data_IF_019320450543
#
_entry.id   IF_019320450543
#
_cell.length_a   1.000
_cell.length_b   1.000
_cell.length_c   1.000
_cell.angle_alpha   90.00
_cell.angle_beta   90.00
_cell.angle_gamma   90.00
#
_symmetry.space_group_name_H-M   'P 1'
#
loop_
_entity.id
_entity.type
_entity.pdbx_description
1 polymer ?
#
# COMPACT_ATOMS: atom_id res chain seq x y z
N UNK A 1 17.59 48.27 5.84
CA UNK A 1 17.97 48.63 4.32
C UNK A 1 17.40 47.64 3.39
N UNK A 2 16.08 48.00 2.91
CA UNK A 2 15.65 47.24 1.58
C UNK A 2 16.95 46.39 0.50
N UNK A 3 16.95 44.89 0.56
CA UNK A 3 18.38 44.16 -0.09
C UNK A 3 17.31 44.17 -1.26
N UNK A 4 18.79 44.12 -2.18
CA UNK A 4 18.44 44.46 -4.29
C UNK A 4 17.69 42.93 -4.11
N UNK A 5 17.21 43.12 -5.62
CA UNK A 5 16.57 41.69 -6.49
C UNK A 5 17.61 41.43 -7.67
N UNK A 6 18.77 41.15 -7.14
CA UNK A 6 20.13 40.82 -7.90
C UNK A 6 19.70 39.22 -8.57
N UNK A 7 19.36 39.21 -9.60
CA UNK A 7 18.94 37.89 -10.48
C UNK A 7 20.44 37.10 -11.28
N UNK A 8 21.82 37.99 -10.47
CA UNK A 8 22.55 37.20 -11.61
C UNK A 8 22.99 36.15 -10.53
N UNK A 9 23.43 34.80 -11.08
CA UNK A 9 24.06 33.65 -10.33
C UNK A 9 25.84 33.76 -9.98
N UNK A 10 25.99 33.13 -9.31
CA UNK A 10 27.92 32.67 -9.30
C UNK A 10 27.85 31.57 -10.58
N UNK A 11 29.00 32.21 -11.40
CA UNK A 11 29.29 30.86 -12.29
C UNK A 11 29.85 29.43 -12.27
N UNK A 12 30.42 29.66 -10.48
CA UNK A 12 30.61 28.11 -9.83
C UNK A 12 30.26 28.58 -8.30
N UNK A 13 29.52 27.27 -7.98
CA UNK A 13 28.71 27.25 -6.77
C UNK A 13 29.26 25.83 -6.02
N UNK A 14 29.97 25.44 -4.53
CA UNK A 14 29.98 24.81 -4.44
C UNK A 14 28.62 24.05 -3.30
N UNK A 15 28.48 23.17 -3.70
CA UNK A 15 27.23 22.53 -2.82
C UNK A 15 27.25 21.69 -2.51
N UNK A 16 27.49 21.07 -1.24
CA UNK A 16 27.32 19.69 -0.44
C UNK A 16 25.86 19.39 -0.07
N UNK A 17 25.35 18.85 -0.58
CA UNK A 17 23.70 18.14 -0.24
C UNK A 17 23.85 18.16 1.10
N UNK A 18 24.68 17.00 1.84
CA UNK A 18 24.63 16.01 3.24
C UNK A 18 25.01 17.35 4.01
N UNK A 19 25.77 18.25 3.76
CA UNK A 19 25.64 19.83 4.77
C UNK A 19 24.50 20.91 4.60
N UNK A 20 23.85 20.94 3.29
CA UNK A 20 22.61 21.70 2.80
C UNK A 20 21.22 20.94 4.25
N UNK A 21 21.02 19.73 3.94
CA UNK A 21 19.73 19.29 4.61
C UNK A 21 20.25 19.43 6.08
N UNK A 22 19.31 20.29 6.84
CA UNK A 22 19.39 20.55 8.47
C UNK A 22 19.22 18.98 9.04
N UNK A 23 20.29 18.71 10.01
CA UNK A 23 20.26 17.56 10.89
C UNK A 23 19.03 17.06 11.19
N UNK A 24 17.99 17.76 11.79
CA UNK A 24 16.78 17.69 12.62
C UNK A 24 15.95 17.04 11.21
N UNK A 25 16.26 17.50 9.80
CA UNK A 25 15.59 17.09 9.32
C UNK A 25 14.71 15.40 9.23
N UNK A 26 13.43 15.59 8.98
CA UNK A 26 12.50 14.26 9.55
C UNK A 26 12.81 13.28 8.04
N UNK A 27 13.03 13.53 6.76
CA UNK A 27 13.93 12.36 5.72
C UNK A 27 15.44 12.23 6.66
N UNK A 28 15.84 12.50 7.48
CA UNK A 28 17.56 11.99 7.88
C UNK A 28 16.72 10.63 8.76
N UNK A 29 16.00 10.50 9.74
CA UNK A 29 15.26 9.92 9.95
C UNK A 29 15.07 8.48 9.32
N UNK A 30 14.36 9.00 8.76
CA UNK A 30 13.71 8.06 7.10
C UNK A 30 14.78 7.62 6.71
N UNK A 31 15.59 8.19 5.81
CA UNK A 31 16.38 7.64 4.91
C UNK A 31 17.66 6.55 5.73
N UNK A 32 17.81 6.73 6.85
CA UNK A 32 18.51 5.78 7.79
C UNK A 32 17.95 4.09 7.73
N UNK A 33 16.01 4.44 8.24
CA UNK A 33 15.89 3.19 8.00
C UNK A 33 15.70 2.56 7.12
N UNK A 34 15.16 3.49 5.80
CA UNK A 34 15.12 2.85 4.26
C UNK A 34 15.94 2.77 4.05
N UNK A 35 17.52 2.81 3.90
CA UNK A 35 19.12 2.19 3.56
C UNK A 35 19.39 0.91 4.57
N UNK A 36 19.13 1.10 5.48
CA UNK A 36 19.14 -0.18 6.17
C UNK A 36 18.45 -1.69 5.69
N UNK A 37 16.98 -0.94 5.31
CA UNK A 37 16.38 -2.04 4.60
C UNK A 37 16.66 -2.51 3.16
N UNK A 38 17.30 -1.09 2.68
CA UNK A 38 17.60 -1.52 1.15
C UNK A 38 18.97 -2.56 1.00
N UNK A 39 19.81 -2.54 1.91
CA UNK A 39 20.76 -3.41 2.30
C UNK A 39 20.50 -4.63 2.67
N UNK A 40 19.69 -4.90 3.42
CA UNK A 40 18.95 -6.08 3.53
C UNK A 40 18.75 -7.09 2.32
N UNK A 41 18.54 -6.14 1.29
CA UNK A 41 17.74 -6.86 0.03
C UNK A 41 19.37 -6.79 -0.96
N UNK A 42 20.26 -6.79 -0.88
CA UNK A 42 21.48 -6.52 -1.31
C UNK A 42 21.30 -7.82 -2.69
N UNK A 43 21.26 -8.92 -1.99
CA UNK A 43 21.47 -10.39 -2.85
C UNK A 43 19.79 -10.26 -3.93
N UNK A 44 18.88 -9.58 -3.23
CA UNK A 44 17.55 -9.97 -4.21
C UNK A 44 17.54 -9.02 -5.20
N UNK A 45 18.82 -8.16 -5.06
CA UNK A 45 18.65 -7.35 -6.10
C UNK A 45 19.59 -7.84 -7.40
N UNK A 46 20.78 -8.77 -6.84
CA UNK A 46 21.58 -8.96 -8.13
C UNK A 46 20.82 -9.92 -9.01
N UNK A 47 19.86 -10.58 -8.73
CA UNK A 47 18.88 -11.50 -9.62
C UNK A 47 18.64 -10.81 -10.50
N UNK A 48 18.19 -9.41 -10.35
CA UNK A 48 17.04 -8.44 -11.00
C UNK A 48 17.83 -8.02 -12.32
N UNK A 49 19.65 -8.46 -12.47
CA UNK A 49 20.34 -7.14 -13.22
C UNK A 49 21.35 -8.85 -13.52
N UNK A 50 21.29 -8.35 -15.57
CA UNK A 50 22.45 -8.90 -16.06
C UNK A 50 23.89 -8.48 -15.52
N UNK A 51 24.71 -9.55 -15.42
CA UNK A 51 26.22 -9.51 -15.36
C UNK A 51 27.05 -9.02 -16.34
N UNK A 52 26.21 -8.44 -17.45
CA UNK A 52 27.26 -7.94 -18.53
C UNK A 52 26.20 -6.97 -19.23
N UNK A 53 27.09 -5.54 -19.46
CA UNK A 53 26.06 -4.90 -20.82
C UNK A 53 25.97 -3.47 -19.60
N UNK A 54 25.53 -2.60 -20.24
CA UNK A 54 25.52 -0.41 -19.75
C UNK A 54 24.96 -0.76 -18.20
N UNK A 55 25.86 0.18 -17.75
CA UNK A 55 25.42 -0.01 -15.99
C UNK A 55 23.51 0.31 -16.26
N UNK A 56 22.80 0.19 -15.38
CA UNK A 56 20.80 0.20 -15.04
C UNK A 56 21.36 1.18 -13.96
N UNK A 57 19.97 2.40 -13.65
CA UNK A 57 19.88 2.54 -12.52
C UNK A 57 20.10 1.70 -11.41
N UNK A 58 20.42 2.51 -10.23
CA UNK A 58 21.03 1.38 -8.76
C UNK A 58 19.40 1.38 -8.61
N UNK A 59 19.39 -0.18 -7.99
CA UNK A 59 17.57 -0.46 -7.14
C UNK A 59 17.24 0.74 -6.40
N UNK A 60 18.01 0.87 -5.36
CA UNK A 60 18.09 1.39 -4.03
C UNK A 60 17.28 2.80 -4.63
N UNK A 61 18.19 3.50 -5.39
CA UNK A 61 17.55 5.25 -6.44
C UNK A 61 16.37 4.95 -6.70
N UNK A 62 15.83 3.89 -7.81
CA UNK A 62 14.52 3.91 -7.46
C UNK A 62 13.14 3.80 -6.52
N UNK A 63 13.98 3.36 -5.95
CA UNK A 63 12.92 2.70 -4.68
C UNK A 63 12.83 3.78 -3.93
N UNK A 64 13.73 4.76 -3.09
CA UNK A 64 13.84 5.80 -2.55
C UNK A 64 13.54 6.83 -3.20
N UNK A 65 12.95 6.88 -4.92
CA UNK A 65 12.57 8.05 -6.09
C UNK A 65 11.08 7.52 -5.39
N UNK A 66 10.52 6.15 -5.50
CA UNK A 66 9.07 5.77 -5.45
C UNK A 66 8.38 6.15 -3.86
N UNK A 67 9.63 6.21 -2.86
CA UNK A 67 8.84 6.71 -1.34
C UNK A 67 9.11 8.03 -1.73
N UNK A 68 9.48 8.82 -1.78
CA UNK A 68 9.44 10.40 -1.99
C UNK A 68 8.30 10.64 -2.85
N UNK A 69 7.65 9.59 -3.70
CA UNK A 69 6.53 10.00 -4.65
C UNK A 69 5.39 9.52 -3.77
N UNK A 70 5.36 8.62 -2.62
CA UNK A 70 4.46 8.32 -2.12
C UNK A 70 4.28 9.47 -0.53
N UNK A 71 6.01 9.52 0.22
CA UNK A 71 5.45 10.45 1.02
C UNK A 71 5.05 12.04 0.66
N UNK A 72 5.37 12.58 -0.48
CA UNK A 72 4.76 13.56 -0.89
C UNK A 72 3.86 14.10 -1.69
N UNK A 73 2.94 12.98 -2.02
CA UNK A 73 1.65 12.96 -2.93
C UNK A 73 2.10 13.20 -4.22
N UNK A 74 3.01 13.00 -5.02
CA UNK A 74 3.13 13.22 -6.12
C UNK A 74 2.89 12.16 -6.99
N UNK A 75 1.78 13.31 -8.27
CA UNK A 75 0.82 12.66 -8.71
C UNK A 75 1.15 11.95 -9.93
N UNK A 76 2.16 12.00 -10.81
CA UNK A 76 3.25 11.21 -11.70
C UNK A 76 4.46 11.68 -11.74
N UNK A 77 5.22 10.27 -12.24
CA UNK A 77 6.44 10.00 -12.69
C UNK A 77 7.04 11.41 -13.36
N UNK A 78 6.50 12.17 -14.39
CA UNK A 78 6.76 13.42 -14.75
C UNK A 78 7.50 14.48 -13.83
N UNK A 79 6.06 14.50 -13.16
CA UNK A 79 6.25 15.67 -12.04
C UNK A 79 7.66 15.43 -11.06
N UNK A 80 7.74 13.88 -10.59
CA UNK A 80 8.64 12.96 -9.80
C UNK A 80 10.01 13.80 -10.25
N UNK A 81 9.92 13.45 -11.80
CA UNK A 81 11.18 13.78 -12.16
C UNK A 81 11.56 15.26 -12.67
N UNK A 82 10.74 16.41 -12.18
CA UNK A 82 10.94 17.24 -12.39
C UNK A 82 11.75 17.99 -11.02
N UNK A 83 10.40 17.41 -9.81
CA UNK A 83 10.93 17.81 -8.75
C UNK A 83 12.60 16.84 -8.17
N UNK A 84 13.09 15.66 -8.72
CA UNK A 84 14.82 15.62 -8.76
C UNK A 84 15.54 16.40 -9.80
N UNK A 85 14.75 16.99 -10.68
CA UNK A 85 16.03 17.71 -11.11
C UNK A 85 16.14 19.63 -10.37
N UNK A 86 15.28 19.85 -9.59
CA UNK A 86 15.31 21.42 -9.24
C UNK A 86 15.14 21.06 -7.58
N UNK A 87 14.85 19.86 -6.88
CA UNK A 87 14.80 19.89 -5.62
C UNK A 87 16.13 19.07 -4.74
N UNK A 88 16.45 19.69 -4.26
CA UNK A 88 17.56 19.79 -3.59
C UNK A 88 17.90 18.62 -2.24
N UNK A 89 16.77 18.33 -1.89
CA UNK A 89 16.31 17.80 -0.54
C UNK A 89 16.14 16.29 -1.26
N UNK A 90 15.60 16.07 -2.08
CA UNK A 90 15.14 14.72 -3.22
C UNK A 90 15.89 14.57 -3.80
N UNK A 91 17.33 15.02 -4.40
CA UNK A 91 17.91 15.21 -4.96
C UNK A 91 19.03 13.93 -3.99
N UNK A 92 18.65 14.90 -2.67
CA UNK A 92 19.89 14.14 -1.67
C UNK A 92 19.46 12.50 -1.00
N UNK A 93 18.04 12.75 -0.57
CA UNK A 93 17.13 11.71 -0.76
C UNK A 93 17.79 10.48 -1.67
N UNK A 94 17.90 10.79 -2.26
CA UNK A 94 17.73 9.49 -3.59
C UNK A 94 19.07 8.96 -3.79
N UNK A 95 19.40 10.04 -3.53
CA UNK A 95 21.23 10.03 -3.84
C UNK A 95 21.85 9.98 -5.17
N UNK A 96 21.36 11.42 -5.80
CA UNK A 96 21.68 11.97 -7.02
C UNK A 96 22.83 13.16 -6.95
N UNK A 97 23.77 13.20 -6.87
CA UNK A 97 24.42 14.37 -7.05
C UNK A 97 23.35 15.62 -7.32
N UNK A 98 24.35 16.96 -7.27
CA UNK A 98 24.19 18.34 -8.14
C UNK A 98 23.63 17.93 -9.64
N UNK A 99 25.08 17.38 -10.34
CA UNK A 99 25.45 17.47 -11.38
C UNK A 99 24.45 16.45 -12.01
N UNK A 100 24.42 15.49 -11.36
CA UNK A 100 23.49 14.02 -12.05
C UNK A 100 22.48 14.75 -12.95
N UNK A 101 22.85 13.69 -13.78
CA UNK A 101 21.33 13.85 -15.36
C UNK A 101 19.80 13.43 -14.35
N UNK A 102 18.76 13.61 -14.26
CA UNK A 102 17.68 13.02 -13.78
C UNK A 102 17.24 12.17 -15.26
N UNK A 103 16.34 10.77 -14.42
CA UNK A 103 16.10 10.26 -15.64
C UNK A 103 15.08 10.23 -16.56
N UNK A 104 14.85 10.05 -17.98
CA UNK A 104 13.34 10.25 -18.41
C UNK A 104 11.97 9.28 -17.81
N UNK A 105 10.90 9.74 -17.39
CA UNK A 105 10.22 9.29 -17.11
C UNK A 105 9.40 7.96 -17.31
N UNK A 106 10.31 7.59 -18.63
CA UNK A 106 9.87 6.30 -19.18
C UNK A 106 10.34 5.44 -18.98
N UNK A 107 11.91 5.87 -19.03
CA UNK A 107 13.24 4.71 -18.37
C UNK A 107 13.22 5.10 -17.12
N UNK A 108 12.48 5.26 -16.07
CA UNK A 108 12.17 5.67 -14.85
C UNK A 108 11.22 4.51 -14.29
N UNK A 109 10.15 4.19 -15.29
CA UNK A 109 8.43 3.71 -15.58
C UNK A 109 9.30 2.08 -15.32
N UNK A 110 9.83 2.29 -16.68
CA UNK A 110 10.69 0.28 -16.81
C UNK A 110 11.73 -0.11 -15.93
N UNK A 111 12.61 0.56 -15.08
CA UNK A 111 13.25 0.57 -14.91
C UNK A 111 12.98 -0.01 -12.93
N UNK A 112 11.67 1.02 -12.95
CA UNK A 112 10.82 0.69 -11.23
C UNK A 112 9.89 -0.78 -11.52
N UNK A 113 9.51 -0.82 -12.95
CA UNK A 113 8.54 -1.95 -12.82
C UNK A 113 9.10 -3.44 -13.27
N UNK A 114 10.52 -3.20 -12.98
CA UNK A 114 11.79 -4.60 -13.17
C UNK A 114 11.79 -4.47 -11.36
N UNK A 115 11.94 -3.51 -10.50
CA UNK A 115 12.42 -3.54 -9.08
C UNK A 115 11.60 -3.88 -8.48
N UNK A 116 10.68 -3.09 -8.63
CA UNK A 116 9.44 -3.03 -7.45
C UNK A 116 8.26 -4.62 -7.64
N UNK A 117 8.89 -5.46 -7.18
CA UNK A 117 8.00 -6.71 -7.34
C UNK A 117 7.13 -6.99 -5.75
N UNK A 118 6.49 -7.95 -6.00
CA UNK A 118 5.93 -8.50 -4.71
C UNK A 118 6.74 -8.90 -4.27
N UNK A 119 8.01 -9.61 -4.34
CA UNK A 119 9.04 -10.19 -3.52
C UNK A 119 9.88 -9.01 -2.63
N UNK A 120 10.34 -7.95 -3.77
CA UNK A 120 11.21 -7.11 -3.38
C UNK A 120 9.82 -5.85 -2.16
N UNK A 121 9.31 -6.02 -2.28
CA UNK A 121 8.32 -5.18 -1.62
C UNK A 121 7.86 -5.24 -0.29
N UNK A 122 7.52 -7.18 -0.05
CA UNK A 122 7.57 -7.68 1.07
C UNK A 122 8.68 -7.64 2.20
N UNK A 123 9.59 -8.18 1.08
CA UNK A 123 11.48 -8.23 1.55
C UNK A 123 11.82 -6.68 2.19
N UNK A 124 11.21 -5.48 1.37
CA UNK A 124 11.32 -4.20 2.21
C UNK A 124 10.86 -4.19 3.58
N UNK A 125 9.15 -4.54 3.09
CA UNK A 125 8.57 -4.14 4.48
C UNK A 125 9.49 -5.46 6.29
N UNK A 126 9.78 -6.55 5.61
CA UNK A 126 10.08 -7.48 6.66
C UNK A 126 11.69 -7.12 6.67
N UNK A 127 12.11 -6.46 5.96
CA UNK A 127 13.44 -6.21 6.85
C UNK A 127 13.39 -4.88 7.02
N UNK A 128 12.49 -3.59 7.27
CA UNK A 128 12.20 -2.40 8.26
C UNK A 128 11.57 -3.34 9.41
N UNK A 129 10.76 -3.77 9.41
CA UNK A 129 10.23 -4.81 10.79
C UNK A 129 11.24 -5.66 11.85
N UNK A 130 12.15 -6.14 10.90
CA UNK A 130 13.15 -6.64 11.31
C UNK A 130 14.31 -5.95 12.20
N UNK A 131 14.24 -4.88 11.67
CA UNK A 131 15.62 -3.57 12.38
C UNK A 131 15.19 -3.90 14.08
N UNK A 132 16.36 -3.79 14.82
CA UNK A 132 16.15 -4.03 16.42
C UNK A 132 15.61 -2.75 17.18
N UNK A 133 15.89 -1.28 16.59
CA UNK A 133 14.90 -0.43 16.94
C UNK A 133 12.88 -0.53 16.64
N UNK A 134 13.07 -1.12 15.74
CA UNK A 134 11.48 -1.34 15.27
C UNK A 134 11.27 -2.63 16.05
N UNK A 135 11.85 -3.28 15.80
CA UNK A 135 11.48 -4.63 16.66
C UNK A 135 10.40 -4.60 18.22
N UNK A 136 11.63 -3.29 18.90
CA UNK A 136 10.95 -3.55 20.32
C UNK A 136 9.91 -3.19 19.83
N UNK A 137 8.99 -1.90 19.02
CA UNK A 137 8.30 -1.38 19.09
C UNK A 137 6.61 -2.51 19.24
N UNK A 138 7.33 -3.31 18.48
CA UNK A 138 6.37 -4.74 17.63
C UNK A 138 5.19 -5.35 18.76
N UNK A 139 3.84 -5.51 18.66
CA UNK A 139 3.62 -6.38 19.73
C UNK A 139 3.53 -7.70 19.40
N UNK A 140 3.58 -8.60 19.51
CA UNK A 140 3.21 -10.18 19.42
C UNK A 140 1.84 -10.73 19.87
N UNK A 141 0.94 -9.67 20.35
CA UNK A 141 -0.42 -9.95 21.24
C UNK A 141 -1.22 -9.43 20.35
N UNK A 142 -1.43 -7.97 20.14
CA UNK A 142 -2.52 -7.86 19.80
C UNK A 142 -2.77 -7.45 18.47
N UNK A 143 -3.78 -7.65 17.32
CA UNK A 143 -3.47 -7.04 15.66
C UNK A 143 -4.86 -6.87 15.71
N UNK A 144 -5.09 -6.48 14.33
CA UNK A 144 -6.24 -6.27 13.77
C UNK A 144 -6.32 -6.18 12.60
N UNK A 145 -7.14 -6.80 11.03
CA UNK A 145 -7.07 -7.23 10.06
C UNK A 145 -7.92 -6.72 9.43
N UNK A 146 -7.65 -5.98 8.32
CA UNK A 146 -9.13 -5.06 7.95
C UNK A 146 -8.85 -4.86 6.01
N UNK A 147 -9.93 -5.05 5.41
CA UNK A 147 -9.93 -4.68 4.01
C UNK A 147 -10.03 -3.48 2.81
N UNK A 148 -9.50 -3.20 2.36
CA UNK A 148 -9.95 -2.13 1.86
C UNK A 148 -10.30 -1.81 0.11
N UNK A 149 -11.03 -0.96 -0.55
CA UNK A 149 -11.37 -1.18 -2.07
C UNK A 149 -10.45 -0.53 -2.66
N UNK A 150 -9.54 -0.99 -3.64
CA UNK A 150 -8.55 -0.13 -4.40
C UNK A 150 -9.05 -0.15 -5.89
N UNK A 151 -9.11 1.69 -6.40
CA UNK A 151 -9.98 1.12 -8.02
C UNK A 151 -8.18 1.22 -9.03
N UNK A 152 -9.44 0.27 -9.47
CA UNK A 152 -8.11 0.20 -10.64
C UNK A 152 -7.94 0.79 -11.77
N UNK A 153 -7.00 0.78 -12.56
CA UNK A 153 -6.47 1.78 -13.68
C UNK A 153 -7.06 0.91 -14.83
N UNK A 154 -8.19 1.15 -14.75
CA UNK A 154 -9.59 0.76 -15.91
C UNK A 154 -10.52 1.39 -15.68
N UNK A 155 -10.96 1.68 -16.69
CA UNK A 155 -12.41 2.61 -17.18
C UNK A 155 -13.71 1.65 -17.39
N UNK A 156 -15.00 1.80 -16.98
CA UNK A 156 -16.34 1.12 -16.92
C UNK A 156 -16.56 0.69 -18.72
N UNK A 157 -15.77 1.71 -19.15
CA UNK A 157 -15.85 1.48 -21.14
C UNK A 157 -15.11 0.42 -20.99
N UNK A 158 -13.76 0.32 -20.62
CA UNK A 158 -13.32 -1.20 -21.13
C UNK A 158 -13.78 -2.95 -20.24
N UNK A 159 -14.50 -2.73 -19.76
CA UNK A 159 -15.66 -3.86 -19.35
C UNK A 159 -16.13 -4.45 -20.18
N UNK A 160 -15.81 -5.78 -20.78
CA UNK A 160 -16.41 -5.81 -22.33
C UNK A 160 -16.93 -7.64 -21.84
N UNK A 161 -17.86 -7.99 -22.99
CA UNK A 161 -18.10 -9.66 -22.83
C UNK A 161 -16.84 -10.55 -23.10
N UNK A 162 -16.59 -11.40 -22.24
CA UNK A 162 -15.43 -12.55 -22.59
C UNK A 162 -15.48 -13.17 -24.05
N UNK A 163 -16.29 -13.66 -24.46
CA UNK A 163 -16.97 -14.30 -25.70
C UNK A 163 -17.00 -13.61 -26.83
N UNK A 164 -16.27 -12.46 -26.92
CA UNK A 164 -16.27 -11.76 -27.80
C UNK A 164 -17.70 -11.23 -28.91
N UNK A 165 -19.03 -11.39 -28.15
CA UNK A 165 -20.08 -11.68 -28.71
C UNK A 165 -21.05 -10.21 -28.87
N UNK A 166 -19.89 -9.02 -27.61
CA UNK A 166 -20.48 -7.76 -27.98
C UNK A 166 -19.46 -6.88 -29.01
N UNK A 167 -20.04 -7.87 -30.77
CA UNK A 167 -19.85 -6.77 -31.97
C UNK A 167 -20.08 -4.90 -31.68
N UNK A 168 -18.58 -4.93 -31.31
CA UNK A 168 -17.96 -3.10 -31.50
C UNK A 168 -17.14 -3.14 -32.74
N UNK A 169 -17.62 -3.57 -34.30
CA UNK A 169 -17.38 -3.52 -35.20
C UNK A 169 -16.36 -2.10 -36.10
N UNK A 170 -15.76 -1.63 -35.00
CA UNK A 170 -14.88 -0.79 -34.98
C UNK A 170 -15.68 0.90 -35.44
N UNK A 171 -17.15 0.88 -35.71
CA UNK A 171 -17.92 1.82 -36.38
C UNK A 171 -18.28 2.65 -35.27
N UNK A 172 -17.97 4.12 -35.18
CA UNK A 172 -18.46 5.01 -34.42
C UNK A 172 -20.11 5.30 -34.64
N UNK A 173 -20.98 4.96 -33.32
CA UNK A 173 -22.49 4.62 -33.64
C UNK A 173 -22.80 6.08 -34.27
N UNK A 174 -23.70 5.48 -35.47
CA UNK A 174 -24.64 6.58 -35.65
C UNK A 174 -25.59 7.33 -34.92
N UNK A 175 -25.27 8.42 -34.99
CA UNK A 175 -26.32 8.85 -33.86
C UNK A 175 -25.56 9.76 -32.56
N UNK A 176 -25.60 10.54 -32.52
CA UNK A 176 -24.61 11.91 -30.99
C UNK A 176 -24.21 11.19 -30.29
N UNK A 177 -23.98 11.81 -29.33
CA UNK A 177 -23.19 11.43 -27.70
C UNK A 177 -23.67 10.77 -26.78
N UNK A 178 -24.94 10.81 -27.64
CA UNK A 178 -26.04 9.85 -26.37
C UNK A 178 -26.95 9.14 -27.56
N UNK A 179 -25.97 7.86 -28.34
CA UNK A 179 -26.88 7.06 -28.79
C UNK A 179 -26.96 6.13 -27.36
N UNK A 180 -28.28 5.92 -27.79
CA UNK A 180 -28.98 4.65 -26.56
C UNK A 180 -28.71 3.13 -26.69
N UNK A 181 -27.73 3.36 -25.83
CA UNK A 181 -26.89 1.84 -25.54
C UNK A 181 -27.71 1.14 -24.32
N UNK A 182 -28.58 0.24 -24.09
CA UNK A 182 -29.27 0.15 -23.32
C UNK A 182 -28.41 -1.03 -22.67
N UNK A 183 -28.00 -0.17 -21.50
CA UNK A 183 -27.36 -0.69 -20.69
C UNK A 183 -27.77 -1.33 -19.43
N UNK A 184 -29.70 -0.93 -19.76
CA UNK A 184 -30.50 -1.96 -18.74
C UNK A 184 -31.09 -3.27 -18.64
N UNK A 185 -30.73 -3.65 -20.05
CA UNK A 185 -31.02 -5.23 -20.14
C UNK A 185 -29.79 -6.22 -20.39
N UNK A 186 -28.39 -5.75 -19.99
CA UNK A 186 -27.49 -7.07 -19.80
C UNK A 186 -26.57 -6.81 -18.40
N UNK A 187 -26.90 -8.01 -18.04
CA UNK A 187 -26.51 -8.33 -16.48
C UNK A 187 -25.40 -8.40 -16.56
N UNK A 188 -24.18 -7.49 -16.65
CA UNK A 188 -22.80 -7.62 -16.26
C UNK A 188 -22.50 -8.32 -15.24
N UNK A 189 -21.39 -9.16 -15.36
CA UNK A 189 -20.64 -9.86 -13.91
C UNK A 189 -19.88 -10.27 -14.26
N UNK A 190 -18.58 -10.49 -13.43
CA UNK A 190 -17.05 -11.34 -13.72
C UNK A 190 -16.64 -12.22 -13.76
N UNK A 191 -18.08 -12.67 -14.51
CA UNK A 191 -18.07 -14.55 -15.10
C UNK A 191 -17.88 -13.52 -16.25
N UNK A 192 -19.31 -13.13 -16.95
CA UNK A 192 -19.57 -13.05 -18.59
C UNK A 192 -18.46 -11.77 -19.14
N UNK A 193 -17.99 -10.75 -18.00
CA UNK A 193 -17.05 -9.79 -18.81
C UNK A 193 -16.47 -9.53 -17.91
N UNK A 194 -14.75 -8.99 -18.57
CA UNK A 194 -13.87 -8.72 -18.07
C UNK A 194 -12.94 -7.45 -18.68
N UNK A 195 -11.71 -6.50 -17.73
CA UNK A 195 -11.90 -4.79 -18.80
C UNK A 195 -10.45 -5.97 -19.63
N UNK A 196 -10.77 -5.37 -20.65
CA UNK A 196 -9.59 -5.45 -21.88
C UNK A 196 -8.05 -4.38 -21.48
N UNK A 197 -8.48 -3.40 -20.54
CA UNK A 197 -7.47 -2.78 -20.28
C UNK A 197 -6.74 -2.94 -18.57
N UNK A 198 -7.36 -4.23 -17.55
CA UNK A 198 -6.87 -4.28 -16.39
C UNK A 198 -7.68 -5.75 -16.47
N UNK A 199 -7.04 -7.14 -16.59
CA UNK A 199 -8.00 -8.14 -16.98
C UNK A 199 -8.12 -9.07 -15.67
N UNK A 200 -7.37 -8.20 -14.69
CA UNK A 200 -7.29 -9.04 -13.27
C UNK A 200 -8.15 -8.20 -12.43
N UNK A 201 -8.62 -7.07 -12.55
CA UNK A 201 -9.54 -5.88 -12.10
C UNK A 201 -10.81 -6.61 -11.88
N UNK A 202 -11.75 -6.60 -11.16
CA UNK A 202 -12.90 -7.18 -10.68
C UNK A 202 -14.11 -6.60 -10.32
N UNK A 203 -15.28 -6.27 -11.02
CA UNK A 203 -16.42 -5.40 -11.03
C UNK A 203 -17.00 -5.85 -9.37
N UNK A 204 -16.88 -4.56 -8.57
CA UNK A 204 -16.57 -4.68 -7.14
C UNK A 204 -17.44 -3.46 -6.72
N UNK A 205 -18.74 -3.66 -5.68
CA UNK A 205 -19.67 -2.97 -5.10
C UNK A 205 -19.38 -3.15 -3.23
N UNK A 206 -18.92 -2.11 -2.69
CA UNK A 206 -18.51 -1.93 -1.38
C UNK A 206 -19.81 -2.25 -0.39
N UNK A 207 -21.27 -2.25 -1.17
CA UNK A 207 -22.46 -1.90 -0.65
C UNK A 207 -23.77 -1.96 -1.75
N UNK A 208 -24.66 -2.34 -0.83
CA UNK A 208 -26.04 -1.72 -1.51
C UNK A 208 -26.30 -0.93 -1.59
N UNK A 209 -26.44 -0.05 -2.89
CA UNK A 209 -26.70 1.62 -3.77
C UNK A 209 -25.81 1.76 -3.72
N UNK A 210 -24.61 1.56 -3.70
CA UNK A 210 -23.42 2.28 -3.98
C UNK A 210 -23.04 1.74 -5.79
N UNK A 211 -22.54 2.71 -6.47
CA UNK A 211 -21.67 2.49 -7.59
C UNK A 211 -20.78 0.88 -7.79
N UNK A 212 -21.07 0.27 -9.01
CA UNK A 212 -20.16 -0.65 -8.86
C UNK A 212 -18.44 -0.36 -9.96
N UNK A 213 -17.50 -0.99 -9.35
CA UNK A 213 -16.19 -0.05 -9.90
C UNK A 213 -15.38 -1.04 -10.41
N UNK A 214 -14.35 -1.72 -10.88
CA UNK A 214 -13.44 -2.18 -11.54
C UNK A 214 -12.68 -1.73 -10.36
N UNK A 215 -11.90 -3.22 -9.72
CA UNK A 215 -11.16 -2.92 -8.29
C UNK A 215 -10.15 -3.97 -8.26
N UNK A 216 -9.38 -3.77 -6.93
CA UNK A 216 -9.05 -4.71 -5.84
C UNK A 216 -9.35 -4.67 -4.88
N UNK A 217 -8.81 -5.71 -3.98
CA UNK A 217 -9.10 -5.68 -2.83
C UNK A 217 -7.51 -5.64 -1.91
N UNK A 218 -7.00 -4.25 -1.32
CA UNK A 218 -5.78 -4.43 -0.56
C UNK A 218 -6.43 -4.70 1.07
N UNK A 219 -5.71 -5.73 1.82
CA UNK A 219 -5.75 -6.00 2.93
C UNK A 219 -4.36 -5.22 3.68
N UNK A 220 -4.48 -5.03 5.13
CA UNK A 220 -3.32 -4.99 6.17
C UNK A 220 -3.69 -5.63 7.27
N UNK A 221 -2.90 -6.28 7.59
CA UNK A 221 -2.29 -6.72 9.36
C UNK A 221 -1.70 -5.53 10.37
N UNK A 222 -2.08 -5.11 10.95
CA UNK A 222 -1.60 -4.12 12.20
C UNK A 222 -1.14 -4.58 13.07
N UNK A 223 -0.40 -4.55 13.60
CA UNK A 223 -0.05 -4.30 15.34
C UNK A 223 -0.98 -3.29 16.02
N UNK A 224 -1.50 -3.92 17.34
CA UNK A 224 -2.34 -2.64 17.90
C UNK A 224 -1.76 -1.91 19.06
N UNK A 225 -0.27 -2.21 19.45
CA UNK A 225 0.15 -1.13 20.40
C UNK A 225 0.59 0.14 19.96
N UNK A 226 1.61 -0.03 18.62
CA UNK A 226 2.02 1.23 18.20
C UNK A 226 1.13 1.77 16.25
N UNK A 227 0.02 1.03 16.05
CA UNK A 227 -0.84 0.50 15.32
C UNK A 227 0.63 0.68 13.95
N UNK A 228 1.33 0.31 13.93
CA UNK A 228 2.70 -0.24 12.16
C UNK A 228 2.37 -1.69 11.83
N UNK A 229 1.84 -1.39 10.23
CA UNK A 229 1.68 -2.71 9.34
C UNK A 229 2.73 -3.55 9.64
N UNK A 230 2.22 -4.87 9.98
CA UNK A 230 3.10 -6.27 9.99
C UNK A 230 3.60 -6.92 8.80
N UNK A 231 1.67 -6.80 7.86
CA UNK A 231 2.06 -7.53 6.78
C UNK A 231 0.65 -6.87 5.58
N UNK A 232 0.47 -7.33 4.70
CA UNK A 232 -0.42 -6.62 3.70
C UNK A 232 -0.46 -7.63 2.24
N UNK A 233 -1.19 -7.70 1.70
CA UNK A 233 -2.02 -8.59 0.67
C UNK A 233 -2.60 -7.70 -0.30
N UNK A 234 -2.52 -8.45 -1.52
CA UNK A 234 -3.73 -7.87 -2.62
C UNK A 234 -4.55 -9.06 -3.15
N UNK A 235 -5.78 -8.55 -2.93
CA UNK A 235 -6.95 -9.88 -3.71
C UNK A 235 -7.80 -9.60 -4.89
N UNK A 236 -8.34 -10.09 -5.89
CA UNK A 236 -8.62 -9.78 -7.02
C UNK A 236 -10.33 -9.59 -5.89
N UNK A 237 -11.14 -8.29 -6.09
CA UNK A 237 -12.37 -7.83 -5.46
C UNK A 237 -13.39 -9.03 -5.47
N UNK A 238 -13.42 -9.94 -4.44
CA UNK A 238 -14.98 -10.99 -4.66
C UNK A 238 -15.48 -10.77 -3.42
N UNK A 239 -16.60 -11.31 -2.75
CA UNK A 239 -17.52 -11.08 -1.69
C UNK A 239 -17.07 -11.88 -0.40
N UNK A 240 -15.53 -13.07 -0.46
CA UNK A 240 -15.44 -13.25 0.66
C UNK A 240 -13.69 -13.41 0.44
N UNK A 241 -13.01 -12.24 -0.78
CA UNK A 241 -11.31 -11.76 -0.66
C UNK A 241 -11.23 -11.53 0.68
N UNK A 242 -12.44 -10.74 1.37
CA UNK A 242 -11.41 -10.10 2.70
C UNK A 242 -10.99 -11.51 3.66
N UNK A 243 -11.93 -12.08 4.06
CA UNK A 243 -11.69 -13.24 4.64
C UNK A 243 -10.98 -14.27 4.71
N UNK A 244 -10.61 -14.75 3.14
CA UNK A 244 -9.30 -15.44 2.51
C UNK A 244 -7.91 -14.95 2.96
N UNK A 245 -7.89 -13.66 2.25
CA UNK A 245 -6.94 -12.51 3.00
C UNK A 245 -6.48 -12.63 4.38
N UNK A 246 -7.43 -11.97 5.39
CA UNK A 246 -7.70 -12.38 6.58
C UNK A 246 -6.78 -13.43 7.23
N UNK A 247 -7.71 -14.38 6.47
CA UNK A 247 -7.14 -16.32 7.13
C UNK A 247 -5.36 -16.16 6.60
N UNK A 248 -4.82 -15.93 5.48
CA UNK A 248 -3.74 -16.02 5.06
C UNK A 248 -2.88 -14.90 5.55
N UNK A 249 -2.93 -13.86 6.31
CA UNK A 249 -2.26 -12.49 6.82
C UNK A 249 -2.46 -13.28 8.49
N UNK A 250 -2.96 -13.90 9.17
CA UNK A 250 -3.13 -14.33 10.19
C UNK A 250 -2.01 -15.74 10.30
N UNK A 251 -1.23 -16.68 9.42
CA UNK A 251 -0.98 -17.87 9.42
C UNK A 251 0.76 -17.24 10.22
N UNK A 252 1.30 -16.09 9.86
CA UNK A 252 2.29 -15.34 10.74
C UNK A 252 1.77 -15.49 12.31
N UNK A 253 0.67 -15.37 12.22
CA UNK A 253 0.66 -14.82 14.03
C UNK A 253 0.91 -16.06 15.28
N UNK A 254 1.57 -15.36 16.37
CA UNK A 254 2.14 -16.69 17.19
C UNK A 254 0.61 -17.61 18.02
N UNK A 255 0.66 -18.32 18.59
CA UNK A 255 -0.68 -18.70 19.75
C UNK A 255 -0.60 -17.74 21.02
N UNK A 256 -2.04 -18.05 20.96
CA UNK A 256 -2.42 -17.11 21.97
C UNK A 256 -2.58 -15.14 21.26
N UNK A 257 -2.42 -15.39 20.20
CA UNK A 257 -2.34 -13.80 19.83
C UNK A 257 -4.38 -13.25 19.95
N UNK A 258 -4.24 -12.05 19.55
CA UNK A 258 -5.59 -11.70 19.65
C UNK A 258 -6.06 -11.04 18.29
N UNK A 259 -7.21 -11.19 17.48
CA UNK A 259 -7.22 -10.76 15.87
C UNK A 259 -8.68 -10.02 16.05
N UNK A 260 -8.51 -8.50 16.24
CA UNK A 260 -9.30 -7.99 15.99
C UNK A 260 -9.99 -7.70 14.20
N UNK A 261 -11.54 -8.07 13.96
CA UNK A 261 -11.67 -7.60 12.63
C UNK A 261 -12.75 -6.91 12.60
N UNK A 262 -13.75 -6.64 11.91
CA UNK A 262 -14.85 -6.16 11.81
C UNK A 262 -15.68 -7.36 11.69
N UNK A 263 -17.27 -6.47 11.81
CA UNK A 263 -18.82 -7.68 11.41
C UNK A 263 -18.83 -8.26 10.41
N UNK A 264 -17.98 -7.99 9.37
CA UNK A 264 -18.26 -8.88 8.18
C UNK A 264 -17.49 -9.78 8.51
N UNK A 265 -16.44 -10.07 9.34
CA UNK A 265 -15.52 -11.42 9.63
C UNK A 265 -16.12 -12.24 10.77
N UNK A 266 -17.27 -11.85 11.18
CA UNK A 266 -18.21 -12.67 11.67
C UNK A 266 -18.79 -13.93 11.04
N UNK A 267 -18.15 -15.18 10.87
CA UNK A 267 -18.68 -15.86 10.07
C UNK A 267 -18.08 -16.93 10.62
N UNK A 268 -18.56 -18.42 11.08
CA UNK A 268 -18.47 -19.48 11.58
C UNK A 268 -16.80 -20.49 11.16
N UNK A 269 -16.83 -20.40 9.83
CA UNK A 269 -15.55 -20.66 9.20
C UNK A 269 -14.38 -20.24 9.64
N UNK A 270 -14.90 -18.78 9.68
CA UNK A 270 -13.17 -17.58 9.56
C UNK A 270 -12.87 -17.83 11.00
N UNK A 271 -13.99 -18.03 12.15
CA UNK A 271 -13.77 -17.90 13.64
C UNK A 271 -13.26 -19.57 14.30
N UNK A 272 -13.47 -20.16 13.55
CA UNK A 272 -13.03 -21.84 13.98
C UNK A 272 -11.80 -21.70 13.41
N UNK A 273 -11.32 -21.37 12.14
CA UNK A 273 -9.68 -21.44 11.76
C UNK A 273 -9.21 -20.53 12.67
N UNK A 274 -9.27 -19.28 13.20
CA UNK A 274 -8.57 -18.77 14.32
C UNK A 274 -8.20 -19.75 15.16
N UNK A 275 -9.73 -20.15 15.87
CA UNK A 275 -9.16 -20.95 17.05
C UNK A 275 -8.58 -22.38 17.03
N UNK A 276 -8.30 -22.65 15.78
CA UNK A 276 -7.29 -24.16 15.59
C UNK A 276 -6.14 -23.48 15.32
N UNK A 277 -5.89 -22.45 15.14
CA UNK A 277 -4.27 -21.88 14.96
C UNK A 277 -4.14 -21.34 16.54
N UNK A 278 -4.95 -21.26 17.87
CA UNK A 278 -4.83 -21.03 18.92
C UNK A 278 -5.14 -19.31 19.07
N UNK A 279 -5.83 -18.96 17.69
CA UNK A 279 -5.74 -17.18 17.86
C UNK A 279 -7.07 -16.55 18.51
N UNK A 280 -7.40 -15.84 19.38
CA UNK A 280 -7.96 -15.43 20.18
C UNK A 280 -8.87 -14.68 19.12
N UNK A 281 -10.43 -14.98 18.48
CA UNK A 281 -11.12 -14.29 17.57
C UNK A 281 -12.05 -13.09 18.05
N UNK A 282 -10.79 -11.72 18.33
CA UNK A 282 -12.23 -10.51 19.07
C UNK A 282 -12.49 -9.98 17.62
N UNK A 283 -13.39 -10.47 17.21
CA UNK A 283 -14.26 -10.09 15.66
C UNK A 283 -15.27 -9.72 16.13
N UNK A 284 -15.87 -8.14 15.61
CA UNK A 284 -16.92 -7.77 16.19
C UNK A 284 -17.80 -8.16 15.80
N UNK A 285 -19.05 -8.54 16.77
CA UNK A 285 -20.70 -8.59 16.58
C UNK A 285 -21.33 -8.24 15.66
N UNK A 286 -22.25 -9.51 14.64
CA UNK A 286 -22.72 -9.26 13.66
C UNK A 286 -24.25 -9.44 14.25
N UNK A 287 -24.99 -8.22 15.21
CA UNK A 287 -25.78 -8.22 15.42
C UNK A 287 -27.40 -7.91 14.66
N UNK A 288 -26.88 -7.91 13.34
CA UNK A 288 -28.13 -7.63 12.60
C UNK A 288 -29.22 -8.48 12.55
N UNK A 289 -30.33 -7.50 12.30
CA UNK A 289 -31.29 -8.34 12.49
C UNK A 289 -31.93 -8.77 11.36
N UNK A 290 -33.09 -9.91 10.83
CA UNK A 290 -33.38 -9.66 9.69
C UNK A 290 -34.72 -8.87 9.55
N UNK A 291 -35.40 -9.04 8.40
CA UNK A 291 -36.57 -9.02 8.36
C UNK A 291 -37.82 -9.30 8.65
N UNK A 292 -37.64 -11.00 9.27
CA UNK A 292 -38.46 -11.24 10.03
C UNK A 292 -38.33 -11.60 11.45
N UNK A 293 -37.52 -10.24 12.13
CA UNK A 293 -37.14 -10.46 13.24
C UNK A 293 -36.23 -10.88 13.98
N UNK A 294 -35.63 -12.16 13.06
CA UNK A 294 -33.97 -12.94 13.77
C UNK A 294 -33.05 -12.49 13.70
N UNK A 295 -32.21 -12.29 15.29
CA UNK A 295 -30.86 -12.13 14.95
C UNK A 295 -30.44 -12.71 14.76
N UNK A 296 -29.24 -12.46 14.16
CA UNK A 296 -27.85 -13.72 13.70
C UNK A 296 -27.46 -13.90 14.56
N UNK A 297 -27.08 -15.29 14.65
CA UNK A 297 -26.12 -16.24 15.20
C UNK A 297 -24.47 -15.43 15.55
N UNK A 298 -24.04 -14.79 16.40
CA UNK A 298 -22.62 -15.17 16.19
C UNK A 298 -21.63 -16.24 15.63
N UNK A 299 -20.83 -16.13 15.46
CA UNK A 299 -19.24 -17.31 15.69
C UNK A 299 -18.57 -16.66 17.26
N UNK A 300 -18.71 -15.47 17.29
CA UNK A 300 -17.79 -15.16 18.30
C UNK A 300 -18.26 -15.64 20.05
N UNK A 301 -17.08 -16.80 20.70
CA UNK A 301 -17.36 -17.34 21.82
C UNK A 301 -17.66 -16.14 22.51
N UNK A 302 -18.58 -15.80 23.55
CA UNK A 302 -19.49 -15.32 24.68
C UNK A 302 -18.02 -14.83 25.89
N UNK A 303 -17.82 -16.03 26.31
CA UNK A 303 -16.28 -15.53 27.10
C UNK A 303 -15.44 -14.68 26.45
N UNK A 304 -15.03 -14.78 24.92
CA UNK A 304 -14.39 -13.74 24.25
C UNK A 304 -15.12 -12.52 24.52
N UNK A 305 -16.48 -12.20 23.87
CA UNK A 305 -17.01 -11.13 23.61
C UNK A 305 -16.83 -11.05 24.99
N UNK A 306 -17.24 -11.05 25.95
CA UNK A 306 -17.52 -10.64 27.80
C UNK A 306 -15.95 -10.27 27.91
N UNK A 307 -14.66 -10.40 27.28
CA UNK A 307 -13.35 -10.33 27.73
C UNK A 307 -12.97 -8.46 27.73
N UNK A 308 -12.21 -8.25 29.14
CA UNK A 308 -11.80 -6.90 29.02
C UNK A 308 -10.94 -6.37 27.72
N UNK A 309 -9.81 -7.39 27.04
CA UNK A 309 -9.45 -7.74 25.78
C UNK A 309 -9.98 -7.33 24.66
N UNK A 310 -11.14 -7.71 24.42
CA UNK A 310 -11.90 -7.27 23.46
C UNK A 310 -12.54 -6.48 23.12
N UNK A 311 -13.01 -5.68 24.34
CA UNK A 311 -13.29 -4.04 24.03
C UNK A 311 -12.48 -3.34 23.49
N UNK A 312 -11.33 -3.19 24.25
CA UNK A 312 -9.77 -3.21 23.75
C UNK A 312 -9.64 -3.19 22.09
N UNK A 313 -9.82 -4.39 21.84
CA UNK A 313 -9.45 -4.71 20.54
C UNK A 313 -10.06 -3.87 19.45
N UNK A 314 -11.60 -4.15 19.72
CA UNK A 314 -12.37 -3.70 18.86
C UNK A 314 -12.09 -1.78 18.99
N UNK A 315 -11.97 -1.07 19.74
CA UNK A 315 -11.58 -0.07 20.25
C UNK A 315 -9.87 0.11 19.06
N UNK A 316 -9.32 -0.59 19.16
CA UNK A 316 -8.30 -0.31 18.81
C UNK A 316 -7.89 -0.35 17.51
N UNK A 317 -8.72 -1.67 17.10
CA UNK A 317 -8.86 -1.78 15.08
C UNK A 317 -9.20 -0.23 14.56
N UNK A 318 -9.70 0.56 15.36
CA UNK A 318 -10.35 1.54 14.38
C UNK A 318 -9.06 2.46 13.39
N UNK A 319 -7.99 1.93 14.13
CA UNK A 319 -6.44 2.60 13.42
C UNK A 319 -6.26 2.05 12.29
N UNK A 320 -6.63 1.06 11.73
CA UNK A 320 -6.16 0.77 10.90
C UNK A 320 -7.26 0.92 8.96
N UNK A 321 -7.94 2.34 9.92
CA UNK A 321 -8.54 2.83 8.96
C UNK A 321 -7.94 3.93 8.65
N UNK A 322 -6.88 5.06 9.26
CA UNK A 322 -5.60 5.77 9.27
C UNK A 322 -5.15 5.17 7.90
N UNK A 323 -3.98 3.80 8.06
CA UNK A 323 -3.29 3.12 6.85
C UNK A 323 -4.20 3.26 6.08
N UNK A 324 -4.96 3.04 5.59
CA UNK A 324 -5.99 2.82 4.54
C UNK A 324 -6.46 4.51 4.19
N UNK A 325 -6.70 5.54 5.09
CA UNK A 325 -6.67 6.54 4.42
C UNK A 325 -5.26 7.39 4.02
N UNK A 326 -4.57 6.96 4.84
CA UNK A 326 -2.93 7.20 4.34
C UNK A 326 -2.32 6.96 2.75
N UNK A 327 -2.68 5.71 2.37
CA UNK A 327 -2.19 4.51 1.45
C UNK A 327 -3.09 5.41 0.34
N UNK A 328 -4.68 6.01 0.65
CA UNK A 328 -5.50 6.25 -1.12
C UNK A 328 -5.47 7.95 -1.02
N UNK A 329 -4.70 8.47 0.14
CA UNK A 329 -4.71 9.88 -0.02
C UNK A 329 -3.29 10.40 -0.03
N UNK A 330 -2.33 10.01 0.61
CA UNK A 330 -0.90 10.78 0.33
C UNK A 330 -0.12 9.62 -0.23
N UNK A 331 -0.08 8.72 -0.20
CA UNK A 331 0.40 8.04 -1.01
C UNK A 331 -0.27 7.49 -2.60
N UNK A 332 -1.47 7.80 -2.52
CA UNK A 332 -1.60 8.37 -3.95
C UNK A 332 -2.94 7.16 -4.67
N UNK A 333 -3.08 6.05 -3.91
CA UNK A 333 -3.54 4.54 -4.28
C UNK A 333 -5.04 4.76 -4.47
N UNK A 334 -5.90 5.82 -4.11
CA UNK A 334 -7.33 6.24 -4.18
C UNK A 334 -7.57 5.57 -5.66
N UNK A 335 -6.64 6.06 -6.61
CA UNK A 335 -6.94 5.29 -7.88
C UNK A 335 -5.69 5.05 -8.34
N UNK A 336 -5.91 3.73 -8.60
CA UNK A 336 -4.06 3.11 -9.32
C UNK A 336 -3.87 3.53 -10.77
N UNK A 337 -2.83 3.59 -10.37
CA UNK A 337 -1.82 3.74 -11.86
C UNK A 337 -0.70 2.47 -12.55
N UNK A 338 -1.04 1.47 -11.83
CA UNK A 338 -0.45 0.53 -12.19
C UNK A 338 -1.54 -0.91 -12.90
N UNK A 339 -1.14 -2.20 -13.48
CA UNK A 339 -2.51 -2.66 -13.66
C UNK A 339 -1.59 -4.35 -13.75
N UNK A 340 -2.68 -4.95 -13.03
CA UNK A 340 -2.58 -6.65 -12.86
C UNK A 340 -2.31 -6.51 -11.66
N UNK A 341 -2.99 -8.11 -10.94
CA UNK A 341 -2.41 -8.34 -9.61
C UNK A 341 -1.23 -7.88 -8.75
N UNK A 342 -0.26 -8.55 -9.65
CA UNK A 342 1.34 -8.45 -8.70
C UNK A 342 1.81 -7.31 -8.67
N UNK A 343 1.63 -6.59 -10.06
CA UNK A 343 2.03 -4.54 -9.70
C UNK A 343 1.08 -4.31 -8.51
N UNK A 344 -0.09 -4.21 -8.39
CA UNK A 344 -0.71 -3.29 -7.48
C UNK A 344 -0.75 -3.91 -6.29
N UNK A 345 -0.09 -5.19 -5.89
CA UNK A 345 0.33 -5.86 -4.71
C UNK A 345 1.64 -5.27 -4.34
N UNK A 346 2.66 -5.31 -4.97
CA UNK A 346 3.72 -4.64 -4.60
C UNK A 346 3.86 -3.27 -4.44
N UNK A 347 3.19 -2.18 -5.63
CA UNK A 347 2.67 -0.85 -4.37
C UNK A 347 2.04 -0.77 -3.53
N UNK A 348 1.17 -1.65 -3.14
CA UNK A 348 0.10 -1.29 -1.90
C UNK A 348 1.29 -2.08 -0.57
N UNK A 349 1.76 -2.90 -1.22
CA UNK A 349 2.87 -3.84 0.29
C UNK A 349 3.67 -2.49 0.64
N UNK A 350 4.56 -1.92 -0.75
CA UNK A 350 5.27 -0.80 -0.41
C UNK A 350 4.90 0.46 0.33
N UNK A 351 3.34 0.98 -0.05
CA UNK A 351 2.73 1.61 0.22
C UNK A 351 2.41 1.39 1.74
N UNK A 352 2.29 0.02 2.69
CA UNK A 352 2.28 0.29 3.83
C UNK A 352 3.52 0.30 4.29
N UNK A 353 4.80 -0.29 4.01
CA UNK A 353 5.91 -0.39 4.34
C UNK A 353 6.57 2.00 4.50
N UNK A 354 6.20 2.72 3.47
CA UNK A 354 6.05 4.34 3.74
C UNK A 354 5.20 4.47 4.35
N UNK A 355 4.26 3.91 5.25
CA UNK A 355 3.28 4.31 6.19
C UNK A 355 4.17 4.39 7.31
N UNK A 356 4.73 2.72 7.77
CA UNK A 356 5.67 2.82 8.72
C UNK A 356 6.96 3.45 8.71
N UNK A 357 7.37 4.00 7.70
CA UNK A 357 8.73 4.96 7.81
C UNK A 357 8.23 6.05 8.32
N UNK A 358 7.52 6.92 8.17
CA UNK A 358 6.64 7.90 8.30
C UNK A 358 6.50 7.87 10.10
N UNK A 359 5.89 7.14 10.66
CA UNK A 359 6.23 6.61 11.91
C UNK A 359 7.19 6.27 12.89
N UNK A 360 7.45 5.81 12.26
CA UNK A 360 9.24 5.10 13.02
C UNK A 360 9.79 6.44 13.67
N UNK A 361 10.32 6.90 13.03
CA UNK A 361 11.40 8.54 13.85
C UNK A 361 10.45 8.37 14.98
N UNK A 362 9.03 8.87 14.95
CA UNK A 362 8.56 9.66 16.03
C UNK A 362 8.83 8.76 17.37
N UNK A 363 8.21 7.42 16.95
CA UNK A 363 7.93 6.14 18.00
C UNK A 363 9.28 5.81 18.57
N UNK A 364 10.38 5.86 18.04
CA UNK A 364 12.10 5.16 18.42
C UNK A 364 12.39 6.29 19.24
N UNK A 365 12.28 7.86 18.70
CA UNK A 365 12.50 8.92 19.93
C UNK A 365 11.61 9.49 21.21
N UNK A 366 10.39 8.47 21.07
CA UNK A 366 9.39 8.34 22.29
C UNK A 366 10.12 7.34 23.26
N UNK A 367 10.77 6.33 22.84
CA UNK A 367 11.36 5.06 23.25
C UNK A 367 12.45 5.97 24.03
N UNK A 368 13.48 6.66 24.14
CA UNK A 368 14.69 7.64 24.19
C UNK A 368 15.62 6.92 23.82
N UNK A 369 15.54 5.92 22.89
CA UNK A 369 16.84 5.20 22.22
C UNK A 369 16.76 6.56 21.31
N UNK A 370 17.79 7.54 21.13
CA UNK A 370 18.32 8.15 19.71
C UNK A 370 19.11 7.31 19.97
N UNK A 371 19.88 5.67 19.42
CA UNK A 371 21.72 6.20 18.72
C UNK A 371 22.43 6.90 18.12
N UNK A 372 23.19 7.60 18.95
CA UNK A 372 23.60 8.33 18.38
C UNK A 372 24.85 6.98 17.99
N UNK A 373 24.95 6.93 16.67
CA UNK A 373 25.77 6.13 16.12
C UNK A 373 26.40 6.93 15.22
N UNK A 374 27.51 7.88 15.75
CA UNK A 374 28.82 8.78 15.37
C UNK A 374 29.84 8.01 14.96
N UNK A 375 29.26 7.95 13.59
CA UNK A 375 30.28 7.18 12.49
C UNK A 375 31.46 8.27 12.80
N UNK A 376 32.47 7.57 12.50
CA UNK A 376 34.24 8.19 12.37
C UNK A 376 34.34 8.76 11.01
#
# INVERSE_FOLDING_TARGET
MRGGDERTGSLFSYVDLEARVPAGHPLRAMLRLVNASLAALDGSFDGLYAKTGRPSIAPERLLRAVLLQMLYSIRSERQLMERLEFDLLFRWFVGLGIDDAVWHPTVFTHNRDRVLTTEVAQGFLSALLAQPAVKKLLSAEHFSVDGTMLKAFASMKSFRAKDGAGGDDGKPPEGGRNGERDFRKEKRSNETHASTTDPDARLYRKGKGQESRLAYLGHALMENRNGLVVDGAVTHASGTGEREAASKLSEGLGEGAMLGADKAYDVEAFVEELKARKIEPHVAINGTVSKTGKVRKTAVPPQVAQSTGYAISLRCRKRIEEIFGWVKTTAGLAQLKVRGLEKVEAVFTFALAAYNIIRLPKLIGATGEVCLVGGK
#
